data_IF_985057033416
#
_entry.id   IF_985057033416
#
_cell.length_a   1.000
_cell.length_b   1.000
_cell.length_c   1.000
_cell.angle_alpha   90.00
_cell.angle_beta   90.00
_cell.angle_gamma   90.00
#
_symmetry.space_group_name_H-M   'P 1'
#
loop_
_entity.id
_entity.type
_entity.pdbx_description
1 polymer ?
#
# COMPACT_ATOMS: atom_id res chain seq x y z
N UNK A 1 16.14 13.05 42.92
CA UNK A 1 14.27 12.18 42.15
C UNK A 1 14.20 13.09 41.23
N UNK A 2 13.42 11.94 40.58
CA UNK A 2 12.71 12.37 38.97
C UNK A 2 11.78 13.05 38.90
N UNK A 3 11.54 13.89 38.22
CA UNK A 3 10.62 13.62 37.19
C UNK A 3 11.09 14.07 35.70
N UNK A 4 10.75 13.11 34.80
CA UNK A 4 11.02 13.46 32.86
C UNK A 4 9.98 13.61 32.37
N UNK A 5 9.85 14.10 31.39
CA UNK A 5 8.79 14.07 30.23
C UNK A 5 7.99 15.30 30.12
N UNK A 6 8.37 16.30 29.30
CA UNK A 6 7.22 16.79 28.18
C UNK A 6 7.86 16.61 26.56
N UNK A 7 8.06 15.07 26.61
CA UNK A 7 8.72 15.06 24.73
C UNK A 7 7.09 15.39 24.30
N UNK A 8 7.11 17.20 23.78
CA UNK A 8 6.29 17.39 22.99
C UNK A 8 6.60 16.96 21.75
N UNK A 9 7.14 15.76 21.31
CA UNK A 9 7.24 15.32 20.38
C UNK A 9 5.74 15.39 19.39
N UNK A 10 5.59 16.69 19.07
CA UNK A 10 4.54 16.74 18.26
C UNK A 10 4.55 15.22 17.32
N UNK A 11 3.07 14.84 17.60
CA UNK A 11 2.43 13.69 16.95
C UNK A 11 1.99 14.58 15.52
N UNK A 12 2.78 13.83 14.39
CA UNK A 12 2.91 13.84 13.35
C UNK A 12 2.05 13.25 12.77
N UNK A 13 0.73 12.95 12.72
CA UNK A 13 -0.23 12.60 12.15
C UNK A 13 0.18 12.40 10.50
N UNK A 14 0.70 11.38 9.73
CA UNK A 14 0.15 11.66 8.70
C UNK A 14 -1.18 11.31 8.22
N UNK A 15 -1.86 12.74 8.22
CA UNK A 15 -3.52 12.56 7.76
C UNK A 15 -3.28 12.55 6.37
N UNK A 16 -3.12 11.80 5.92
CA UNK A 16 -3.23 10.93 4.30
C UNK A 16 -3.25 9.29 4.03
N UNK A 17 -3.59 8.63 5.05
CA UNK A 17 -3.79 7.12 4.48
C UNK A 17 -5.02 7.43 4.39
N UNK A 18 -5.45 8.24 2.39
CA UNK A 18 -6.52 7.11 1.76
C UNK A 18 -6.38 6.27 1.87
N UNK A 19 -7.61 5.93 2.93
CA UNK A 19 -7.79 4.22 2.29
C UNK A 19 -8.77 4.54 1.02
N UNK A 20 -8.19 4.34 -0.13
CA UNK A 20 -8.48 4.20 -1.32
C UNK A 20 -9.03 2.84 -1.29
N UNK A 21 -10.46 2.91 -0.94
CA UNK A 21 -11.40 1.98 -0.92
C UNK A 21 -10.94 0.87 -1.83
N UNK A 22 -10.79 -0.68 -1.25
CA UNK A 22 -10.03 -1.67 -1.50
C UNK A 22 -11.43 -2.21 -2.46
N UNK A 23 -11.49 -1.78 -3.43
CA UNK A 23 -12.31 -2.31 -4.64
C UNK A 23 -12.62 -3.75 -4.29
N UNK A 24 -13.20 -4.52 -3.74
CA UNK A 24 -14.18 -5.85 -3.15
C UNK A 24 -13.56 -7.06 -4.49
N UNK A 25 -13.33 -6.55 -5.37
CA UNK A 25 -13.10 -7.19 -6.68
C UNK A 25 -11.13 -7.26 -6.49
N UNK A 26 -10.63 -7.07 -5.56
CA UNK A 26 -9.15 -7.04 -5.61
C UNK A 26 -8.84 -7.73 -4.26
N UNK A 27 -7.93 -8.80 -4.45
CA UNK A 27 -7.49 -9.14 -3.19
C UNK A 27 -6.50 -8.65 -2.51
N UNK A 28 -6.78 -8.32 -1.10
CA UNK A 28 -5.42 -7.43 -0.51
C UNK A 28 -3.88 -8.04 -0.62
N UNK A 29 -4.32 -9.74 -0.49
CA UNK A 29 -3.44 -10.62 -0.32
C UNK A 29 -2.40 -9.98 -1.68
N UNK A 30 -3.46 -9.91 -3.14
CA UNK A 30 -2.75 -9.72 -4.24
C UNK A 30 -2.25 -8.26 -4.13
N UNK A 31 -2.47 -7.27 -3.49
CA UNK A 31 -1.80 -5.70 -3.92
C UNK A 31 -0.25 -6.42 -2.98
N UNK A 32 -0.25 -6.30 -1.89
CA UNK A 32 0.61 -6.86 -1.06
C UNK A 32 1.44 -7.97 -1.79
N UNK A 33 1.47 -8.84 -2.37
CA UNK A 33 2.22 -9.54 -3.30
C UNK A 33 2.83 -8.48 -4.49
N UNK A 34 1.92 -7.82 -5.25
CA UNK A 34 2.56 -6.57 -6.06
C UNK A 34 3.68 -5.42 -5.38
N UNK A 35 3.14 -5.10 -4.45
CA UNK A 35 4.11 -4.25 -3.84
C UNK A 35 5.21 -5.00 -3.42
N UNK A 36 5.43 -5.80 -2.53
CA UNK A 36 6.62 -6.60 -2.55
C UNK A 36 7.70 -7.15 -3.48
N UNK A 37 6.88 -7.65 -4.59
CA UNK A 37 7.53 -8.18 -5.85
C UNK A 37 7.74 -7.50 -6.74
N UNK A 38 7.04 -6.53 -7.16
CA UNK A 38 7.34 -5.32 -7.76
C UNK A 38 7.73 -4.07 -7.71
N UNK A 39 7.66 -3.81 -6.07
CA UNK A 39 8.51 -2.44 -6.03
C UNK A 39 7.30 -1.49 -5.51
N UNK A 40 5.95 -1.38 -6.39
CA UNK A 40 5.28 -0.61 -6.48
C UNK A 40 4.16 0.05 -5.27
N UNK A 41 3.65 1.20 -5.13
CA UNK A 41 2.83 1.35 -4.57
C UNK A 41 1.42 0.87 -4.58
N UNK A 42 0.78 0.88 -3.44
CA UNK A 42 -0.67 0.35 -3.23
C UNK A 42 -1.32 0.58 -4.77
N UNK A 43 -1.67 1.95 -4.72
CA UNK A 43 -2.46 2.65 -5.72
C UNK A 43 -2.36 1.74 -7.08
N UNK A 44 -0.65 1.57 -7.61
CA UNK A 44 -0.23 1.26 -8.72
C UNK A 44 -0.67 0.08 -8.98
N UNK A 45 -0.25 -0.85 -7.40
CA UNK A 45 -0.60 -2.59 -7.39
C UNK A 45 -1.88 -3.08 -7.60
N UNK A 46 -3.01 -1.78 -7.27
CA UNK A 46 -4.40 -2.36 -7.47
C UNK A 46 -5.03 -1.99 -8.62
N UNK A 47 -3.95 -0.92 -9.08
CA UNK A 47 -4.63 -0.38 -10.84
C UNK A 47 -4.07 -1.35 -11.76
N UNK A 48 -2.86 -2.02 -11.35
CA UNK A 48 -2.45 -2.97 -12.00
C UNK A 48 -3.14 -4.57 -11.98
N UNK A 49 -3.44 -4.74 -11.01
CA UNK A 49 -4.56 -5.92 -10.93
C UNK A 49 -6.10 -5.74 -11.44
N UNK A 50 -6.71 -4.71 -11.39
CA UNK A 50 -7.72 -3.73 -11.94
C UNK A 50 -7.50 -4.16 -13.44
N UNK A 51 -6.40 -3.80 -14.33
CA UNK A 51 -6.27 -4.07 -15.59
C UNK A 51 -6.20 -5.54 -15.86
N UNK A 52 -5.45 -6.40 -14.96
CA UNK A 52 -5.12 -7.82 -15.24
C UNK A 52 -6.16 -8.56 -14.68
N UNK A 53 -7.41 -8.04 -14.61
CA UNK A 53 -8.71 -8.55 -13.79
C UNK A 53 -8.25 -9.68 -12.76
N UNK A 54 -7.22 -9.23 -11.62
CA UNK A 54 -7.06 -10.12 -10.47
C UNK A 54 -6.16 -11.02 -10.46
N UNK A 55 -4.96 -11.15 -12.22
CA UNK A 55 -3.96 -11.61 -12.37
C UNK A 55 -2.81 -11.10 -11.90
N UNK A 56 -2.46 -12.04 -10.23
CA UNK A 56 -1.24 -11.29 -10.07
C UNK A 56 -0.45 -11.47 -10.99
N UNK A 57 -0.11 -12.45 -11.61
CA UNK A 57 1.10 -12.64 -12.46
C UNK A 57 1.92 -11.87 -13.27
N UNK A 58 0.38 -11.56 -14.34
CA UNK A 58 0.45 -10.34 -15.13
C UNK A 58 0.62 -9.17 -14.35
N UNK A 59 -0.02 -8.68 -13.66
CA UNK A 59 0.51 -7.87 -12.35
C UNK A 59 1.84 -7.18 -12.20
N UNK A 60 2.21 -8.31 -11.67
CA UNK A 60 3.96 -8.53 -11.27
C UNK A 60 4.61 -7.72 -12.63
N UNK A 61 4.14 -8.68 -13.65
CA UNK A 61 5.12 -8.79 -15.09
C UNK A 61 4.66 -7.00 -15.72
N UNK A 62 3.99 -6.71 -15.32
CA UNK A 62 3.45 -5.15 -15.59
C UNK A 62 4.72 -4.08 -15.27
N UNK A 63 5.10 -4.02 -14.25
CA UNK A 63 5.88 -3.71 -13.54
C UNK A 63 7.27 -3.46 -14.47
N UNK A 64 7.95 -4.95 -14.76
CA UNK A 64 9.04 -5.21 -15.08
C UNK A 64 9.66 -4.29 -16.80
N UNK A 65 9.79 -2.95 -16.33
CA UNK A 65 9.89 -2.19 -17.99
C UNK A 65 11.05 -1.20 -17.25
#
# INVERSE_FOLDING_TARGET
MAKFDTSARVARAPADEKEEEVDDTVEPRDIDLVITQAGVWRNKAVKALKINNGDISSAIIFHQK
#
